data_IF_074940197875
#
_entry.id   IF_074940197875
#
_cell.length_a   1.000
_cell.length_b   1.000
_cell.length_c   1.000
_cell.angle_alpha   90.00
_cell.angle_beta   90.00
_cell.angle_gamma   90.00
#
_symmetry.space_group_name_H-M   'P 1'
#
loop_
_entity.id
_entity.type
_entity.pdbx_description
1 polymer ?
#
# COMPACT_ATOMS: atom_id res chain seq x y z
N UNK A 1 -19.30 30.29 15.12
CA UNK A 1 -19.22 30.88 13.53
C UNK A 1 -17.47 31.79 13.93
N UNK A 2 -16.64 31.23 14.10
CA UNK A 2 -15.38 31.78 14.36
C UNK A 2 -15.11 32.91 12.97
N UNK A 3 -15.23 33.96 13.10
CA UNK A 3 -14.62 35.10 11.97
C UNK A 3 -12.70 35.05 11.55
N UNK A 4 -12.65 35.09 10.62
CA UNK A 4 -11.70 35.08 10.19
C UNK A 4 -10.38 35.42 11.03
N UNK A 5 -9.59 34.57 11.08
CA UNK A 5 -7.97 35.24 11.82
C UNK A 5 -7.53 34.39 13.01
N UNK A 6 -8.53 33.04 13.51
CA UNK A 6 -7.45 31.87 14.35
C UNK A 6 -7.47 30.68 14.03
N UNK A 7 -6.33 29.99 14.09
CA UNK A 7 -6.15 28.94 13.60
C UNK A 7 -6.95 27.92 14.85
N UNK A 8 -7.29 26.90 14.18
CA UNK A 8 -8.05 25.86 15.27
C UNK A 8 -6.84 25.04 16.36
N UNK A 9 -7.24 25.49 17.72
CA UNK A 9 -6.26 25.19 18.52
C UNK A 9 -7.03 23.85 19.22
N UNK A 10 -6.37 22.54 18.94
CA UNK A 10 -6.74 21.71 19.54
C UNK A 10 -6.95 21.36 20.38
N UNK A 11 -7.78 20.43 22.33
CA UNK A 11 -7.73 20.54 23.18
C UNK A 11 -6.26 19.46 23.52
N UNK A 12 -5.91 19.18 24.47
CA UNK A 12 -4.54 18.32 24.73
C UNK A 12 -5.42 16.75 24.40
N UNK A 13 -4.07 16.20 23.83
CA UNK A 13 -5.23 14.68 23.50
C UNK A 13 -4.06 13.78 23.77
N UNK A 14 -4.42 12.63 24.30
CA UNK A 14 -3.50 11.37 24.60
C UNK A 14 -2.63 10.39 24.01
N UNK A 15 -3.50 10.53 22.32
CA UNK A 15 -3.42 9.74 21.53
C UNK A 15 -2.13 9.49 20.92
N UNK A 16 -0.95 11.17 20.86
CA UNK A 16 0.17 10.75 20.34
C UNK A 16 0.76 10.06 21.29
N UNK A 17 0.76 10.10 22.97
CA UNK A 17 1.55 9.32 23.72
C UNK A 17 1.12 7.64 23.61
N UNK A 18 0.08 6.80 23.59
CA UNK A 18 -0.63 6.18 23.13
C UNK A 18 0.26 5.42 22.22
N UNK A 19 0.61 6.53 21.22
CA UNK A 19 1.08 5.46 19.67
C UNK A 19 2.40 5.40 19.96
N UNK A 20 3.07 6.03 20.70
CA UNK A 20 4.46 6.03 20.94
C UNK A 20 4.60 4.67 21.71
N UNK A 21 4.16 4.49 22.50
CA UNK A 21 3.99 3.50 23.45
C UNK A 21 3.47 1.92 22.25
N UNK A 22 2.26 1.96 21.71
CA UNK A 22 2.35 1.07 20.90
C UNK A 22 3.39 0.69 19.49
N UNK A 23 3.59 1.64 19.12
CA UNK A 23 5.23 2.02 18.44
C UNK A 23 6.23 1.39 18.83
N UNK A 24 6.58 1.85 19.67
CA UNK A 24 8.09 1.16 20.52
C UNK A 24 7.63 -0.30 21.18
N UNK A 25 6.24 -0.44 21.78
CA UNK A 25 6.25 -1.87 21.66
C UNK A 25 6.45 -3.16 20.31
N UNK A 26 5.79 -2.15 19.50
CA UNK A 26 5.65 -3.31 18.65
C UNK A 26 7.17 -3.33 17.48
N UNK A 27 8.05 -2.83 17.82
CA UNK A 27 8.93 -2.52 17.14
C UNK A 27 9.95 -3.46 18.11
N UNK A 28 10.13 -3.27 19.40
CA UNK A 28 10.86 -4.23 20.27
C UNK A 28 10.16 -5.86 20.18
N UNK A 29 8.93 -5.75 20.09
CA UNK A 29 8.29 -7.11 19.54
C UNK A 29 9.02 -7.40 18.14
N UNK A 30 9.03 -6.75 17.47
CA UNK A 30 9.93 -7.46 16.21
C UNK A 30 11.30 -7.92 15.98
N UNK A 31 11.55 -6.76 16.88
CA UNK A 31 13.41 -6.83 17.57
C UNK A 31 13.72 -8.43 17.35
N UNK A 32 13.00 -8.80 18.97
CA UNK A 32 13.11 -9.46 19.52
C UNK A 32 12.58 -11.18 18.85
N UNK A 33 11.29 -11.27 18.59
CA UNK A 33 10.80 -12.32 17.13
C UNK A 33 12.21 -12.62 16.38
N UNK A 34 12.92 -11.31 15.50
CA UNK A 34 13.78 -11.52 14.78
C UNK A 34 14.78 -12.00 15.54
N UNK A 35 14.84 -12.30 16.37
CA UNK A 35 16.40 -12.76 17.10
C UNK A 35 15.39 -14.16 17.89
N UNK A 36 15.04 -14.69 17.21
CA UNK A 36 14.14 -16.02 18.08
C UNK A 36 13.58 -15.99 19.56
N UNK A 37 13.49 -14.41 20.28
CA UNK A 37 13.10 -14.84 21.69
C UNK A 37 11.51 -15.46 21.34
N UNK A 38 11.15 -16.03 22.40
CA UNK A 38 10.21 -16.83 22.66
C UNK A 38 8.86 -15.90 22.48
N UNK A 39 9.22 -14.80 23.46
CA UNK A 39 8.05 -13.52 24.02
C UNK A 39 8.09 -12.45 23.02
N UNK A 40 8.74 -12.64 21.99
CA UNK A 40 8.59 -11.32 20.68
C UNK A 40 7.14 -11.72 19.98
N UNK A 41 7.27 -12.60 19.84
CA UNK A 41 5.69 -12.57 19.06
C UNK A 41 4.54 -11.62 19.90
N UNK A 42 4.51 -12.33 21.37
CA UNK A 42 3.35 -11.67 22.08
C UNK A 42 3.61 -10.52 22.15
N UNK A 43 4.74 -9.79 22.42
CA UNK A 43 5.16 -8.44 22.51
C UNK A 43 4.91 -8.03 21.31
N UNK A 44 4.99 -8.13 20.21
CA UNK A 44 4.56 -7.64 18.84
C UNK A 44 2.93 -7.61 19.03
N UNK A 45 2.23 -8.68 19.53
CA UNK A 45 0.97 -8.77 18.76
C UNK A 45 0.16 -7.85 20.18
N UNK A 46 0.69 -7.56 21.80
CA UNK A 46 0.33 -6.67 22.45
C UNK A 46 0.49 -4.60 21.84
N UNK A 47 1.57 -5.04 21.14
CA UNK A 47 2.16 -3.79 20.42
C UNK A 47 0.77 -3.09 19.18
N UNK A 48 0.60 -4.08 18.82
CA UNK A 48 -0.14 -3.94 17.33
C UNK A 48 -1.45 -4.13 17.46
N UNK A 49 -2.12 -4.27 18.90
CA UNK A 49 -3.34 -4.13 19.72
C UNK A 49 -3.62 -2.85 19.92
N UNK A 50 -2.00 -2.49 21.13
CA UNK A 50 -2.36 -1.02 21.21
C UNK A 50 -2.53 0.49 19.85
N UNK A 51 -1.62 -0.05 18.93
CA UNK A 51 -2.24 0.79 17.80
C UNK A 51 -3.19 0.65 16.63
N UNK A 52 -3.65 -1.07 17.01
CA UNK A 52 -4.98 -0.85 16.52
C UNK A 52 -5.87 0.33 17.21
N UNK A 53 -6.16 -0.31 19.09
CA UNK A 53 -6.69 1.14 19.88
C UNK A 53 -6.81 2.01 19.86
N UNK A 54 -5.75 2.79 19.34
CA UNK A 54 -5.18 3.99 19.25
C UNK A 54 -5.78 4.55 18.06
N UNK A 55 -5.86 3.71 17.06
CA UNK A 55 -6.26 4.71 15.94
C UNK A 55 -7.91 4.32 15.59
N UNK A 56 -8.70 3.39 16.14
CA UNK A 56 -9.76 3.58 16.63
C UNK A 56 -10.53 4.76 17.09
N UNK A 57 -9.54 4.73 18.27
CA UNK A 57 -9.88 6.01 19.24
C UNK A 57 -10.19 7.10 18.58
N UNK A 58 -8.66 8.08 18.42
CA UNK A 58 -8.17 8.78 17.69
C UNK A 58 -8.84 9.08 16.49
N UNK A 59 -9.52 8.24 15.68
CA UNK A 59 -10.31 8.64 14.22
C UNK A 59 -11.87 8.68 14.72
N UNK A 60 -12.08 8.14 15.62
CA UNK A 60 -13.31 8.19 16.56
C UNK A 60 -13.88 9.91 16.83
N UNK A 61 -12.72 9.98 17.47
CA UNK A 61 -12.83 11.29 17.94
C UNK A 61 -12.81 12.71 17.25
N UNK A 62 -11.77 12.64 15.68
CA UNK A 62 -11.66 13.02 14.63
C UNK A 62 -13.21 13.07 13.93
N UNK A 63 -13.73 12.18 13.56
CA UNK A 63 -15.12 12.06 13.66
C UNK A 63 -16.21 12.63 14.17
N UNK A 64 -15.77 13.04 15.52
CA UNK A 64 -17.10 13.03 16.40
C UNK A 64 -16.84 14.52 16.48
N UNK A 65 -15.69 15.11 16.62
CA UNK A 65 -15.15 16.95 16.40
C UNK A 65 -16.18 17.45 15.25
N UNK A 66 -15.79 16.41 14.07
CA UNK A 66 -16.06 16.93 13.01
C UNK A 66 -17.24 17.19 12.70
N UNK A 67 -18.25 15.92 13.54
CA UNK A 67 -19.86 15.62 13.56
C UNK A 67 -20.49 16.71 14.61
N UNK A 68 -19.57 17.62 15.55
CA UNK A 68 -20.14 18.50 16.26
C UNK A 68 -19.59 19.96 15.44
N UNK A 69 -19.01 20.15 14.38
CA UNK A 69 -19.05 21.13 13.18
C UNK A 69 -17.54 21.83 13.99
N UNK A 70 -16.97 21.56 14.56
CA UNK A 70 -15.81 22.00 15.69
C UNK A 70 -14.58 22.48 14.18
N UNK A 71 -14.75 22.20 13.08
CA UNK A 71 -13.97 22.04 11.86
C UNK A 71 -14.43 23.06 11.00
N UNK A 72 -13.80 24.30 11.02
CA UNK A 72 -13.82 25.30 10.10
C UNK A 72 -13.20 25.24 8.20
N UNK A 73 -13.75 25.96 7.17
CA UNK A 73 -12.89 25.78 6.03
C UNK A 73 -11.58 26.17 6.07
N UNK A 74 -10.77 26.16 7.24
CA UNK A 74 -9.34 26.12 7.06
C UNK A 74 -8.77 25.21 7.50
N UNK A 75 -9.65 24.22 8.31
CA UNK A 75 -9.25 23.04 8.93
C UNK A 75 -9.10 21.90 7.64
N UNK A 76 -10.35 22.07 6.70
CA UNK A 76 -10.36 21.15 5.82
C UNK A 76 -9.67 21.21 4.82
N UNK A 77 -9.14 22.50 5.03
CA UNK A 77 -7.80 22.99 3.80
C UNK A 77 -6.40 22.09 4.05
N UNK A 78 -6.42 22.67 5.28
CA UNK A 78 -5.45 21.43 6.09
C UNK A 78 -5.47 20.54 5.96
N UNK A 79 -6.25 19.61 6.31
CA UNK A 79 -6.54 18.35 5.95
C UNK A 79 -6.45 17.74 4.55
N UNK A 80 -6.74 18.36 3.55
CA UNK A 80 -6.29 18.32 2.25
C UNK A 80 -5.38 18.09 1.84
N UNK A 81 -4.65 19.46 2.08
CA UNK A 81 -2.88 19.27 2.27
C UNK A 81 -1.76 18.26 2.81
N UNK A 82 -2.55 18.26 4.36
CA UNK A 82 -1.94 17.06 4.85
C UNK A 82 -2.27 15.96 4.02
N UNK A 83 -3.40 15.20 3.30
CA UNK A 83 -3.44 13.74 2.57
C UNK A 83 -2.22 13.80 1.16
N UNK A 84 -2.61 15.27 0.18
CA UNK A 84 -1.64 15.20 -0.16
C UNK A 84 -0.44 14.91 -0.15
N UNK A 85 0.21 15.68 0.92
CA UNK A 85 1.96 15.26 1.56
C UNK A 85 2.01 13.56 1.67
N UNK A 86 0.99 13.29 2.66
CA UNK A 86 0.70 12.25 2.31
C UNK A 86 1.14 11.02 1.67
N UNK A 87 0.37 11.45 0.72
CA UNK A 87 0.46 10.85 -0.97
C UNK A 87 1.58 10.62 -1.18
N UNK A 88 1.94 11.82 -0.98
CA UNK A 88 3.76 12.37 -1.84
C UNK A 88 4.31 11.43 -0.98
N UNK A 89 4.77 11.70 -0.20
CA UNK A 89 5.55 10.70 0.82
C UNK A 89 5.72 9.27 0.37
N UNK A 90 4.12 8.70 0.11
CA UNK A 90 3.72 7.13 -0.45
C UNK A 90 4.76 7.23 -1.86
N UNK A 91 3.76 8.04 -2.69
CA UNK A 91 4.90 7.67 -3.95
C UNK A 91 6.25 7.86 -3.95
N UNK A 92 6.96 8.76 -3.05
CA UNK A 92 8.50 8.76 -3.10
C UNK A 92 8.85 6.95 -2.06
N UNK A 93 8.51 6.55 -1.64
CA UNK A 93 8.44 5.18 -0.86
C UNK A 93 8.29 4.46 -1.76
N UNK A 94 7.29 4.67 -2.65
CA UNK A 94 7.48 3.44 -3.95
C UNK A 94 8.50 3.94 -4.94
N UNK A 95 9.06 4.99 -4.89
CA UNK A 95 10.07 5.64 -6.11
C UNK A 95 11.31 4.59 -5.58
N UNK A 96 11.15 4.82 -4.33
CA UNK A 96 12.59 3.98 -3.71
C UNK A 96 12.52 2.67 -4.02
N UNK A 97 11.48 1.95 -4.14
CA UNK A 97 11.67 0.62 -4.56
C UNK A 97 11.64 0.00 -6.54
N UNK A 98 10.64 0.96 -6.83
CA UNK A 98 10.93 1.48 -8.29
C UNK A 98 12.78 1.48 -8.49
N UNK A 99 13.26 2.98 -8.43
CA UNK A 99 14.42 3.09 -8.39
C UNK A 99 15.58 2.29 -8.05
N UNK A 100 15.03 1.08 -6.94
CA UNK A 100 15.88 -0.24 -6.49
C UNK A 100 15.97 -1.58 -7.65
N UNK A 101 14.84 -1.75 -8.63
CA UNK A 101 14.79 -2.26 -9.62
C UNK A 101 14.88 -1.51 -10.96
N UNK A 102 14.93 -0.54 -11.07
CA UNK A 102 15.46 0.26 -12.26
C UNK A 102 17.20 0.07 -11.66
N UNK A 103 17.51 0.17 -10.85
CA UNK A 103 18.99 0.21 -11.02
C UNK A 103 19.85 -1.46 -10.82
N UNK A 104 19.16 -2.15 -10.23
CA UNK A 104 19.19 -3.58 -10.76
C UNK A 104 19.11 -4.08 -11.99
N UNK A 105 17.96 -3.57 -13.02
CA UNK A 105 17.77 -3.97 -14.08
C UNK A 105 18.98 -3.25 -14.81
N UNK A 106 19.44 -2.20 -15.00
CA UNK A 106 20.03 -1.34 -15.97
C UNK A 106 21.48 -0.80 -15.30
N UNK A 107 21.89 -1.06 -14.09
CA UNK A 107 22.94 -1.02 -14.15
C UNK A 107 23.65 -2.22 -13.35
N UNK A 108 23.09 -2.67 -12.26
CA UNK A 108 23.83 -3.71 -11.88
C UNK A 108 23.80 -5.09 -12.21
N UNK A 109 22.83 -5.51 -12.65
CA UNK A 109 22.75 -6.58 -13.82
C UNK A 109 23.89 -6.43 -15.12
N UNK A 110 23.95 -5.60 -16.16
CA UNK A 110 24.78 -5.46 -17.06
C UNK A 110 26.40 -5.15 -16.39
N UNK A 111 26.36 -4.67 -15.76
CA UNK A 111 27.96 -4.45 -14.94
C UNK A 111 28.57 -5.94 -14.37
N UNK A 112 27.91 -6.53 -14.08
CA UNK A 112 28.29 -7.86 -13.70
C UNK A 112 28.40 -8.96 -14.86
N UNK A 113 27.34 -8.52 -15.88
CA UNK A 113 27.38 -9.33 -17.37
C UNK A 113 28.99 -9.05 -17.87
N UNK A 114 30.00 -8.09 -17.47
CA UNK A 114 31.17 -7.05 -17.82
C UNK A 114 30.99 -6.51 -19.57
N UNK A 115 29.47 -5.73 -19.53
CA UNK A 115 29.03 -4.68 -20.41
C UNK A 115 30.29 -3.25 -20.41
N UNK A 116 29.77 -2.74 -19.06
CA UNK A 116 30.93 -1.65 -18.85
C UNK A 116 32.47 -2.32 -17.99
N UNK A 117 32.70 -3.18 -18.12
CA UNK A 117 33.63 -3.70 -16.82
C UNK A 117 34.30 -5.06 -17.30
N UNK A 118 35.18 -5.17 -18.38
CA UNK A 118 34.73 -6.76 -18.37
C UNK A 118 35.33 -7.39 -17.50
N UNK A 119 36.09 -7.11 -16.42
CA UNK A 119 37.06 -7.69 -15.54
C UNK A 119 36.44 -8.11 -14.49
N UNK A 120 34.96 -7.76 -14.25
CA UNK A 120 34.35 -7.91 -13.20
C UNK A 120 33.43 -9.35 -13.78
N UNK A 121 33.12 -9.56 -14.78
CA UNK A 121 32.50 -10.92 -15.51
C UNK A 121 33.57 -11.94 -15.18
N UNK A 122 34.97 -11.73 -14.98
CA UNK A 122 35.99 -12.64 -15.45
C UNK A 122 36.60 -13.21 -14.31
N UNK A 123 36.28 -12.22 -12.80
CA UNK A 123 36.39 -12.41 -11.34
C UNK A 123 35.76 -12.42 -10.63
N UNK A 124 34.56 -12.17 -10.84
CA UNK A 124 33.18 -12.51 -9.49
C UNK A 124 32.69 -13.54 -10.05
N UNK A 125 32.07 -13.64 -10.95
CA UNK A 125 31.23 -14.86 -12.28
C UNK A 125 31.24 -14.89 -13.53
N UNK A 126 32.21 -15.89 -13.66
CA UNK A 126 32.63 -15.89 -15.50
C UNK A 126 31.21 -16.43 -16.18
N UNK A 127 30.60 -17.49 -14.87
CA UNK A 127 29.17 -18.07 -16.13
C UNK A 127 28.14 -17.45 -16.08
N UNK A 128 28.30 -16.17 -15.35
CA UNK A 128 26.72 -15.18 -15.05
C UNK A 128 26.51 -14.69 -16.43
N UNK A 129 24.87 -14.89 -16.49
CA UNK A 129 24.55 -14.83 -17.67
C UNK A 129 23.49 -13.22 -17.36
N UNK A 130 23.86 -11.51 -18.15
CA UNK A 130 22.90 -11.16 -17.64
C UNK A 130 21.68 -11.34 -18.85
N UNK A 131 21.14 -11.34 -18.07
CA UNK A 131 19.48 -11.95 -17.95
C UNK A 131 18.90 -10.65 -17.59
N UNK A 132 17.20 -10.31 -17.62
CA UNK A 132 16.07 -9.98 -17.10
C UNK A 132 14.96 -11.16 -17.16
N UNK A 133 14.29 -11.46 -16.21
CA UNK A 133 14.57 -11.66 -14.82
C UNK A 133 15.54 -12.79 -14.71
N UNK A 134 16.25 -12.76 -13.29
CA UNK A 134 17.52 -13.51 -13.17
C UNK A 134 16.92 -14.90 -12.62
N UNK A 135 17.04 -15.82 -13.30
CA UNK A 135 15.77 -17.14 -12.93
C UNK A 135 17.30 -18.32 -11.77
N UNK A 136 18.36 -17.44 -12.16
CA UNK A 136 19.36 -18.14 -12.05
C UNK A 136 20.50 -17.32 -11.18
N UNK A 137 20.90 -17.67 -9.79
CA UNK A 137 21.64 -17.45 -8.28
C UNK A 137 22.99 -17.86 -8.50
N UNK A 138 24.03 -17.10 -8.09
CA UNK A 138 25.56 -17.62 -7.82
C UNK A 138 25.83 -19.10 -7.45
N UNK A 139 24.59 -19.51 -6.06
CA UNK A 139 24.49 -20.47 -5.88
C UNK A 139 22.79 -20.88 -5.62
N UNK A 140 22.57 -21.77 -6.49
CA UNK A 140 20.95 -22.43 -6.79
C UNK A 140 20.75 -23.45 -5.34
N UNK A 141 22.41 -24.03 -4.92
CA UNK A 141 21.71 -25.47 -3.89
C UNK A 141 21.37 -24.38 -2.50
N UNK A 142 21.83 -23.67 -2.68
CA UNK A 142 21.44 -22.65 -1.44
C UNK A 142 20.28 -21.18 -1.27
N UNK A 143 20.46 -20.99 -2.55
CA UNK A 143 19.29 -19.71 -3.23
C UNK A 143 18.43 -20.33 -4.01
N UNK A 144 17.40 -21.09 -3.79
CA UNK A 144 16.87 -21.88 -5.10
C UNK A 144 16.33 -20.65 -6.19
N UNK A 145 17.02 -20.45 -7.50
CA UNK A 145 15.89 -19.65 -7.98
C UNK A 145 14.97 -19.64 -8.49
N UNK A 146 13.62 -18.94 -8.72
CA UNK A 146 12.75 -19.24 -9.96
C UNK A 146 12.88 -19.88 -11.24
N UNK A 147 11.65 -20.74 -11.01
CA UNK A 147 11.51 -21.82 -12.61
C UNK A 147 11.79 -20.69 -13.42
N UNK A 148 10.72 -19.96 -13.54
CA UNK A 148 10.01 -18.98 -14.63
C UNK A 148 9.88 -17.99 -13.76
N UNK A 149 9.46 -16.80 -14.93
CA UNK A 149 8.76 -15.48 -14.88
C UNK A 149 7.59 -15.14 -14.52
N UNK A 150 7.12 -14.67 -13.74
CA UNK A 150 5.61 -14.26 -13.48
C UNK A 150 4.92 -13.38 -14.74
N UNK A 151 4.20 -14.10 -15.34
CA UNK A 151 3.53 -13.85 -16.58
C UNK A 151 2.56 -12.22 -16.47
N UNK A 152 2.56 -11.05 -17.20
CA UNK A 152 1.31 -9.75 -17.32
C UNK A 152 0.12 -10.75 -17.91
N UNK A 153 0.09 -11.46 -18.54
CA UNK A 153 -1.42 -11.86 -19.22
C UNK A 153 -1.38 -13.27 -18.31
N UNK A 154 -2.82 -12.98 -17.70
CA UNK A 154 -3.40 -13.97 -16.63
C UNK A 154 -4.17 -12.97 -15.62
N UNK A 155 -3.63 -13.46 -14.49
CA UNK A 155 -3.95 -12.84 -13.22
C UNK A 155 -3.81 -11.64 -12.81
N UNK A 156 -2.19 -11.01 -13.48
CA UNK A 156 -1.81 -9.70 -12.98
C UNK A 156 -3.29 -8.96 -14.48
N UNK A 157 -3.21 -9.19 -15.38
CA UNK A 157 -4.20 -8.47 -16.08
C UNK A 157 -5.32 -7.96 -15.91
N UNK A 158 -6.16 -9.29 -15.14
CA UNK A 158 -7.29 -9.51 -14.69
C UNK A 158 -7.73 -8.83 -13.49
N UNK A 159 -6.63 -8.94 -12.21
CA UNK A 159 -6.48 -7.72 -11.22
C UNK A 159 -6.13 -6.58 -11.95
N UNK A 160 -5.51 -6.03 -13.03
CA UNK A 160 -5.16 -4.76 -13.51
C UNK A 160 -6.96 -4.10 -13.94
N UNK A 161 -7.38 -4.87 -14.41
CA UNK A 161 -9.16 -4.41 -14.95
C UNK A 161 -10.19 -4.07 -13.66
N UNK A 162 -9.99 -5.04 -13.00
CA UNK A 162 -10.49 -5.03 -11.14
C UNK A 162 -10.37 -3.62 -10.56
N UNK A 163 -9.12 -3.76 -10.87
CA UNK A 163 -8.25 -2.20 -9.78
C UNK A 163 -9.05 -0.85 -10.39
N UNK A 164 -8.97 -0.81 -12.38
CA UNK A 164 -9.23 0.48 -13.01
C UNK A 164 -10.82 -0.27 -12.90
N UNK A 165 -11.71 -0.88 -12.82
CA UNK A 165 -13.30 -1.04 -12.67
C UNK A 165 -13.34 -0.24 -11.19
N UNK A 166 -12.60 -1.00 -10.06
CA UNK A 166 -13.03 -0.12 -8.84
C UNK A 166 -12.84 1.25 -8.47
N UNK A 167 -12.04 1.89 -9.49
CA UNK A 167 -11.79 3.38 -9.80
C UNK A 167 -12.63 4.01 -10.29
N UNK A 168 -13.03 3.65 -11.25
CA UNK A 168 -14.52 4.32 -11.86
C UNK A 168 -16.05 3.70 -11.09
N UNK A 169 -15.66 3.03 -9.90
CA UNK A 169 -16.89 2.70 -9.66
C UNK A 169 -16.78 3.70 -8.51
N UNK A 170 -15.52 4.20 -7.66
CA UNK A 170 -15.56 5.28 -6.26
C UNK A 170 -15.59 6.41 -7.05
N UNK A 171 -15.40 6.94 -8.64
CA UNK A 171 -15.66 7.90 -9.08
C UNK A 171 -17.31 8.26 -8.79
N UNK A 172 -17.70 6.93 -9.72
CA UNK A 172 -19.25 7.40 -9.95
C UNK A 172 -19.80 7.31 -8.21
N UNK A 173 -19.44 6.64 -7.16
CA UNK A 173 -19.93 7.15 -6.07
C UNK A 173 -19.95 8.54 -5.68
N UNK A 174 -18.26 8.94 -5.63
CA UNK A 174 -18.50 10.61 -5.31
C UNK A 174 -19.22 11.62 -5.70
N UNK A 175 -19.10 11.09 -7.75
CA UNK A 175 -20.32 12.25 -7.95
C UNK A 175 -21.78 11.52 -7.44
N UNK A 176 -22.13 10.86 -7.22
CA UNK A 176 -23.61 10.29 -6.45
C UNK A 176 -23.60 10.98 -5.68
N UNK A 177 -22.83 11.03 -4.50
CA UNK A 177 -22.23 11.83 -3.12
C UNK A 177 -22.61 13.76 -3.26
N UNK A 178 -22.05 13.49 -4.29
CA UNK A 178 -22.35 15.49 -4.61
C UNK A 178 -23.80 15.76 -5.26
N UNK A 179 -24.57 14.64 -6.17
CA UNK A 179 -25.55 14.94 -6.79
C UNK A 179 -26.85 14.18 -5.26
N UNK A 180 -26.59 14.16 -4.46
CA UNK A 180 -27.11 13.79 -3.80
C UNK A 180 -27.89 12.07 -3.76
N UNK A 181 -26.98 11.39 -4.77
CA UNK A 181 -28.42 9.99 -4.72
C UNK A 181 -27.67 9.13 -4.23
N UNK A 182 -28.28 9.07 -3.02
CA UNK A 182 -27.99 7.60 -2.18
C UNK A 182 -27.76 6.40 -2.65
N UNK A 183 -28.62 5.84 -3.29
CA UNK A 183 -28.72 4.57 -3.58
C UNK A 183 -27.29 4.92 -4.38
N UNK A 184 -27.03 5.61 -5.26
CA UNK A 184 -25.90 5.09 -6.31
C UNK A 184 -24.80 5.09 -5.77
N UNK A 185 -24.82 6.39 -4.46
CA UNK A 185 -24.00 6.51 -4.03
C UNK A 185 -22.59 5.17 -2.82
N UNK A 186 -24.11 4.43 -2.17
CA UNK A 186 -23.82 3.30 -1.65
C UNK A 186 -23.67 1.44 -2.43
N UNK A 187 -24.10 1.81 -3.42
CA UNK A 187 -24.11 0.55 -4.50
C UNK A 187 -22.84 0.91 -5.07
N UNK A 188 -22.02 2.00 -5.42
CA UNK A 188 -20.57 2.44 -5.99
C UNK A 188 -19.54 2.30 -5.40
N UNK A 189 -19.45 2.26 -3.50
CA UNK A 189 -18.76 1.80 -2.56
C UNK A 189 -18.95 0.72 -2.69
N UNK A 190 -19.92 0.13 -1.59
CA UNK A 190 -20.10 -1.49 -2.27
C UNK A 190 -19.52 -2.10 -3.23
N UNK A 191 -19.49 -1.89 -4.38
CA UNK A 191 -18.54 -2.37 -5.58
C UNK A 191 -17.42 -2.21 -5.52
N UNK A 192 -16.29 -0.82 -5.19
CA UNK A 192 -15.20 -0.58 -4.94
C UNK A 192 -15.03 -1.76 -4.02
N UNK A 193 -15.30 -1.89 -2.51
CA UNK A 193 -14.96 -2.40 -1.83
C UNK A 193 -14.88 -4.21 -2.42
N UNK A 194 -15.74 -4.42 -2.75
CA UNK A 194 -15.95 -5.62 -3.63
C UNK A 194 -15.14 -6.07 -4.03
N UNK A 195 -14.28 -5.36 -5.42
CA UNK A 195 -12.99 -5.27 -6.39
C UNK A 195 -12.26 -5.38 -5.49
N UNK A 196 -11.99 -4.40 -5.02
CA UNK A 196 -10.78 -4.61 -3.87
C UNK A 196 -10.06 -6.05 -3.02
N UNK A 197 -11.27 -6.49 -2.34
CA UNK A 197 -11.37 -7.60 -1.69
C UNK A 197 -10.99 -8.74 -2.76
N UNK A 198 -11.48 -8.93 -3.79
CA UNK A 198 -11.53 -9.87 -4.74
C UNK A 198 -9.84 -9.64 -5.18
N UNK A 199 -9.33 -8.29 -5.93
CA UNK A 199 -8.44 -8.09 -5.72
C UNK A 199 -6.71 -8.78 -4.71
N UNK A 200 -7.59 -8.29 -3.88
CA UNK A 200 -6.32 -9.08 -2.67
C UNK A 200 -6.60 -10.26 -2.56
N UNK A 201 -8.11 -11.28 -2.82
CA UNK A 201 -7.78 -12.53 -2.89
C UNK A 201 -6.98 -13.17 -4.19
N UNK A 202 -7.25 -12.43 -5.23
CA UNK A 202 -6.47 -12.75 -6.52
C UNK A 202 -5.31 -12.68 -6.20
N UNK A 203 -4.27 -11.97 -5.76
CA UNK A 203 -3.22 -11.78 -5.55
C UNK A 203 -2.60 -12.68 -4.34
N UNK A 204 -3.13 -12.83 -3.51
CA UNK A 204 -2.78 -14.11 -3.07
C UNK A 204 -2.67 -15.22 -3.27
N UNK A 205 -3.85 -15.78 -4.33
CA UNK A 205 -3.63 -16.82 -4.95
C UNK A 205 -2.54 -16.96 -6.09
N UNK A 206 -1.84 -15.31 -6.36
CA UNK A 206 -0.87 -15.86 -7.21
C UNK A 206 0.67 -15.61 -6.61
N UNK A 207 0.14 -15.18 -5.13
CA UNK A 207 1.75 -15.75 -4.10
C UNK A 207 1.51 -17.11 -3.59
N UNK A 208 0.14 -17.61 -3.71
CA UNK A 208 0.74 -19.30 -3.36
C UNK A 208 1.02 -19.87 -4.50
N UNK A 209 0.70 -19.84 -5.85
CA UNK A 209 1.37 -20.47 -7.22
C UNK A 209 2.74 -20.18 -7.30
N UNK A 210 3.34 -18.73 -6.76
CA UNK A 210 4.32 -18.29 -7.30
C UNK A 210 5.05 -19.31 -6.27
N UNK A 211 4.96 -19.48 -5.30
CA UNK A 211 6.04 -20.44 -3.93
C UNK A 211 5.93 -21.47 -4.45
N UNK A 212 4.09 -22.24 -4.86
CA UNK A 212 4.43 -23.77 -4.74
C UNK A 212 4.81 -24.24 -6.09
N UNK A 213 4.48 -23.42 -7.48
CA UNK A 213 4.89 -24.04 -9.00
C UNK A 213 6.20 -23.39 -9.22
N UNK A 214 6.45 -22.02 -9.09
CA UNK A 214 7.61 -21.50 -9.83
C UNK A 214 8.36 -21.49 -8.53
N UNK A 215 8.43 -21.65 -7.53
CA UNK A 215 9.42 -21.49 -6.79
C UNK A 215 10.02 -20.35 -6.46
N UNK A 216 9.34 -19.32 -6.72
CA UNK A 216 9.74 -17.83 -6.73
C UNK A 216 9.32 -17.25 -5.45
N UNK A 217 10.04 -17.46 -4.22
CA UNK A 217 10.41 -17.07 -3.29
C UNK A 217 10.91 -15.85 -2.70
N UNK A 218 10.28 -15.13 -1.45
CA UNK A 218 11.85 -14.15 -1.13
C UNK A 218 12.92 -14.21 -0.90
N UNK A 219 13.08 -15.58 -1.06
CA UNK A 219 14.86 -16.29 -1.28
C UNK A 219 15.14 -16.65 -2.37
N UNK A 220 14.24 -16.45 -3.61
CA UNK A 220 14.88 -16.53 -4.80
C UNK A 220 15.73 -15.36 -5.62
N UNK A 221 16.58 -14.79 -4.96
CA UNK A 221 17.29 -13.73 -5.45
C UNK A 221 16.83 -12.40 -5.69
N UNK A 222 17.31 -11.60 -6.60
CA UNK A 222 16.72 -10.30 -6.72
C UNK A 222 15.70 -9.92 -6.97
N UNK A 223 15.21 -11.03 -8.23
CA UNK A 223 13.81 -11.48 -8.88
C UNK A 223 12.76 -11.30 -7.52
N UNK A 224 13.38 -12.43 -6.48
CA UNK A 224 12.16 -12.94 -6.02
C UNK A 224 12.27 -11.61 -4.94
N UNK A 225 13.10 -11.32 -3.99
CA UNK A 225 13.05 -10.16 -3.28
C UNK A 225 12.49 -8.49 -4.12
N UNK A 226 12.45 -8.26 -5.08
CA UNK A 226 12.17 -7.00 -5.89
C UNK A 226 10.31 -7.65 -6.24
N UNK A 227 10.29 -8.37 -6.17
CA UNK A 227 8.64 -8.60 -6.95
C UNK A 227 8.40 -8.49 -5.35
N UNK A 228 8.34 -9.10 -4.72
CA UNK A 228 7.47 -9.12 -3.25
C UNK A 228 7.51 -8.18 -2.46
N UNK A 229 8.62 -7.77 -2.58
CA UNK A 229 8.55 -6.18 -1.81
C UNK A 229 7.33 -5.16 -2.55
N UNK A 230 7.73 -5.04 -3.75
CA UNK A 230 7.13 -4.21 -4.74
C UNK A 230 5.55 -4.25 -4.62
N UNK A 231 5.20 -5.81 -4.99
CA UNK A 231 4.00 -6.23 -4.73
C UNK A 231 3.41 -6.42 -3.70
N UNK A 232 4.22 -6.72 -2.48
CA UNK A 232 3.56 -6.97 -1.41
C UNK A 232 3.25 -5.46 -0.35
N UNK A 233 4.15 -4.62 -0.60
CA UNK A 233 3.61 -3.14 -0.24
C UNK A 233 2.46 -2.41 -0.68
N UNK A 234 2.16 -2.96 -2.09
CA UNK A 234 1.41 -2.66 -2.71
C UNK A 234 0.19 -3.06 -1.87
N UNK A 235 -0.37 -4.36 -1.79
CA UNK A 235 -1.00 -5.39 -1.27
C UNK A 235 -1.44 -4.96 0.28
N UNK A 236 -0.03 -4.30 0.90
CA UNK A 236 -0.76 -3.83 2.15
C UNK A 236 -1.40 -2.87 1.80
N UNK A 237 -0.95 -1.73 0.94
CA UNK A 237 -1.56 -0.33 0.39
C UNK A 237 -3.11 -0.57 -0.24
N UNK A 238 -3.59 -1.69 -0.38
CA UNK A 238 -4.60 -1.69 -1.13
C UNK A 238 -5.55 -2.64 0.29
N UNK A 239 -4.95 -3.11 1.05
CA UNK A 239 -5.84 -3.92 2.55
C UNK A 239 -6.07 -2.22 2.96
N UNK A 240 -5.51 -1.61 3.04
CA UNK A 240 -5.41 0.14 4.27
C UNK A 240 -6.22 0.28 3.38
N UNK A 241 -6.28 0.91 2.28
CA UNK A 241 -7.26 1.51 1.51
C UNK A 241 -8.97 0.74 1.78
N UNK A 242 -9.11 -0.61 1.35
CA UNK A 242 -10.13 -1.39 1.63
C UNK A 242 -10.85 -1.31 3.14
N UNK A 243 -10.20 -1.27 3.90
CA UNK A 243 -10.72 -1.07 5.47
C UNK A 243 -10.99 0.58 5.53
N UNK A 244 -10.11 1.72 4.79
CA UNK A 244 -10.73 2.95 5.20
C UNK A 244 -11.67 3.17 4.22
N UNK A 245 -12.05 2.28 3.11
CA UNK A 245 -13.27 2.20 2.01
C UNK A 245 -14.56 2.07 3.02
N UNK A 246 -14.69 0.73 3.59
CA UNK A 246 -15.77 0.22 4.33
C UNK A 246 -16.02 0.97 5.25
N UNK A 247 -14.94 1.75 6.39
CA UNK A 247 -15.08 2.94 7.75
C UNK A 247 -16.17 3.90 6.56
N UNK A 248 -15.86 4.40 5.83
CA UNK A 248 -16.21 5.42 4.68
C UNK A 248 -18.01 5.32 4.13
N UNK A 249 -18.08 3.73 4.31
CA UNK A 249 -19.21 3.26 3.60
C UNK A 249 -20.24 3.37 4.74
N UNK A 250 -19.88 2.57 5.63
CA UNK A 250 -20.28 2.65 7.38
C UNK A 250 -21.16 4.81 7.39
N UNK A 251 -19.64 5.35 7.11
CA UNK A 251 -20.46 6.41 7.73
C UNK A 251 -21.39 7.31 6.78
N UNK A 252 -20.97 6.76 5.14
CA UNK A 252 -22.02 6.95 4.00
C UNK A 252 -23.28 6.25 4.77
N UNK A 253 -23.59 5.58 5.21
CA UNK A 253 -24.50 5.07 5.66
C UNK A 253 -25.39 5.60 7.15
N UNK A 254 -24.23 5.97 7.73
CA UNK A 254 -24.87 7.17 9.05
C UNK A 254 -25.19 8.49 8.74
N UNK A 255 -25.06 8.72 7.53
CA UNK A 255 -25.33 10.31 6.59
C UNK A 255 -24.00 11.74 7.83
N UNK A 256 -22.89 10.95 7.42
CA UNK A 256 -22.29 11.86 7.59
C UNK A 256 -21.70 12.76 6.90
N UNK A 257 -21.98 12.78 5.20
CA UNK A 257 -21.43 13.09 4.33
C UNK A 257 -22.09 14.60 3.89
N UNK A 258 -22.28 15.97 3.25
CA UNK A 258 -22.60 16.52 2.50
C UNK A 258 -21.90 17.00 1.51
N UNK A 259 -22.84 17.44 -0.52
CA UNK A 259 -21.68 17.52 -1.05
C UNK A 259 -21.21 18.53 -0.66
N UNK A 260 -20.84 19.85 0.27
CA UNK A 260 -20.22 20.48 0.48
C UNK A 260 -18.93 19.80 1.56
N UNK A 261 -19.20 19.44 2.68
CA UNK A 261 -18.31 18.87 3.66
C UNK A 261 -18.13 17.35 3.34
N UNK A 262 -17.58 16.89 2.75
CA UNK A 262 -17.13 15.31 2.41
C UNK A 262 -15.63 14.83 2.42
N UNK A 263 -14.55 15.52 2.94
CA UNK A 263 -13.12 15.65 2.48
C UNK A 263 -12.74 14.28 3.15
N UNK A 264 -12.81 13.85 3.96
CA UNK A 264 -12.63 11.88 4.45
C UNK A 264 -13.00 11.06 3.58
N UNK A 265 -13.65 11.59 2.55
CA UNK A 265 -14.44 10.76 1.59
C UNK A 265 -13.19 11.02 0.26
N UNK A 266 -13.15 12.07 -0.19
CA UNK A 266 -12.09 12.51 -1.01
C UNK A 266 -10.99 12.21 -0.64
N UNK A 267 -10.39 11.94 0.41
CA UNK A 267 -8.97 11.83 0.67
C UNK A 267 -9.01 10.48 0.46
N UNK A 268 -10.07 9.57 0.90
CA UNK A 268 -9.75 7.88 0.62
C UNK A 268 -9.99 7.73 -0.76
N UNK A 269 -10.86 8.62 -1.03
CA UNK A 269 -11.11 8.45 -2.92
C UNK A 269 -9.46 8.48 -3.39
N UNK A 270 -9.02 9.46 -3.71
CA UNK A 270 -7.60 9.97 -3.55
C UNK A 270 -7.00 8.89 -3.49
N UNK A 271 -6.89 8.30 -2.25
CA UNK A 271 -5.98 7.38 -1.91
C UNK A 271 -5.72 5.98 -2.69
N UNK A 272 -7.27 5.41 -3.17
CA UNK A 272 -7.55 4.78 -3.91
C UNK A 272 -6.91 4.67 -5.24
N UNK A 273 -6.92 6.15 -5.94
CA UNK A 273 -6.66 5.89 -7.15
C UNK A 273 -5.04 6.27 -6.87
N UNK A 274 -4.33 6.74 -6.04
CA UNK A 274 -3.09 6.57 -5.85
C UNK A 274 -2.50 5.22 -5.78
N UNK A 275 -3.41 4.30 -5.56
CA UNK A 275 -3.28 2.58 -5.12
C UNK A 275 -3.41 2.16 -6.47
N UNK A 276 -4.43 2.84 -7.18
CA UNK A 276 -4.95 2.23 -8.51
C UNK A 276 -3.69 2.65 -9.54
N UNK A 277 -2.98 3.56 -9.54
CA UNK A 277 -1.40 4.37 -10.06
C UNK A 277 -0.15 3.56 -9.81
N UNK A 278 -0.30 2.91 -8.83
CA UNK A 278 0.86 2.25 -8.35
C UNK A 278 0.34 0.99 -8.89
N UNK A 279 -0.83 0.67 -9.17
CA UNK A 279 -0.71 -0.92 -9.40
C UNK A 279 -0.53 -1.14 -11.22
N UNK A 280 -0.67 0.11 -11.88
CA UNK A 280 -0.14 0.57 -13.27
C UNK A 280 1.00 0.07 -13.71
N UNK A 281 2.09 0.93 -12.85
CA UNK A 281 3.47 0.94 -12.76
C UNK A 281 3.84 -0.50 -12.29
N UNK A 282 3.13 -0.83 -11.30
CA UNK A 282 3.56 -2.47 -10.90
C UNK A 282 3.75 -3.49 -12.54
N UNK A 283 2.63 -3.20 -12.46
CA UNK A 283 2.22 -4.23 -13.90
C UNK A 283 2.98 -3.61 -15.33
N UNK A 284 3.35 -2.33 -15.67
CA UNK A 284 4.28 -2.47 -16.67
C UNK A 284 5.44 -2.87 -16.06
N UNK A 285 6.20 -2.29 -15.03
CA UNK A 285 7.77 -2.32 -14.64
C UNK A 285 8.11 -3.46 -14.20
N UNK A 286 7.28 -4.52 -13.93
CA UNK A 286 7.06 -5.71 -12.91
C UNK A 286 7.08 -6.97 -13.61
N UNK A 287 5.77 -7.45 -14.26
CA UNK A 287 5.08 -8.24 -15.36
C UNK A 287 5.36 -8.01 -16.77
N UNK A 288 5.26 -6.74 -17.19
CA UNK A 288 5.33 -6.68 -18.14
C UNK A 288 7.03 -6.48 -19.05
N UNK A 289 7.86 -5.48 -18.36
CA UNK A 289 9.20 -5.14 -19.04
C UNK A 289 9.65 -6.20 -18.17
#
# INVERSE_FOLDING_TARGET
MGAHGTYYIPKPSHWPLVGSIGLTTTLVGTACWLHHDWYGPYVFIAGLCILVAMMFGWFGQVIYENNKGLYDLQVDRSFRWGMCWFIFSEVCFFGAFFGALFFTRYWSVPILGGEMHPITHYTLWPEFKAVWPLLSNPNNQTFAGAHEAMGAWGLAAINTIILLTSGVTITWAHWALKLRKRTQLLTGMSLTIALGVLFLMLQSYEYHEAYTEMNLTLDAGIYGTTFFMLTGFHGLHVTIGTIMLIVILVRCKKNHFTPERHFAFEGVAWYWHFVDVVWLFLFVFVYWL
#
